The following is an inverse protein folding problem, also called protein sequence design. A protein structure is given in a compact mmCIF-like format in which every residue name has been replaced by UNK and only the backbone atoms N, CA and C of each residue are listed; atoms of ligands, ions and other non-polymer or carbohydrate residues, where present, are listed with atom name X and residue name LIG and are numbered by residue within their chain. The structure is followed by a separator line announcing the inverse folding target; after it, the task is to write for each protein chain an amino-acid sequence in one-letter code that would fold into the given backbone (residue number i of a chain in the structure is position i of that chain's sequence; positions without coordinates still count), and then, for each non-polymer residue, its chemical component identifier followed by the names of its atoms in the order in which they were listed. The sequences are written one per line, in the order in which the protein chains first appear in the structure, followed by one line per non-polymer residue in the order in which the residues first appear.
data_IF_915387806767
#
_entry.id   IF_915387806767
#
_cell.length_a   1.000
_cell.length_b   1.000
_cell.length_c   1.000
_cell.angle_alpha   90.00
_cell.angle_beta   90.00
_cell.angle_gamma   90.00
#
_symmetry.space_group_name_H-M   'P 1'
#
loop_
_entity.id
_entity.type
_entity.pdbx_description
1 polymer ?
#
# COMPACT_ATOMS: atom_id res chain seq x y z
N UNK A 1 -4.02 59.68 10.82
CA UNK A 1 -4.10 58.59 10.20
C UNK A 1 -5.88 58.01 10.14
N UNK A 2 -6.64 58.03 8.98
CA UNK A 2 -7.91 58.13 8.63
C UNK A 2 -8.00 56.40 9.12
N UNK A 3 -9.52 56.17 10.17
CA UNK A 3 -9.73 55.09 10.85
C UNK A 3 -9.75 54.09 9.48
N UNK A 4 -10.13 54.09 8.22
CA UNK A 4 -10.19 53.37 7.10
C UNK A 4 -9.04 52.80 6.64
N UNK A 5 -7.83 53.60 6.83
CA UNK A 5 -6.24 52.94 6.80
C UNK A 5 -5.86 52.03 7.80
N UNK A 6 -6.05 52.19 9.06
CA UNK A 6 -5.58 51.20 10.20
C UNK A 6 -6.49 49.86 9.98
N UNK A 7 -7.58 50.10 9.45
CA UNK A 7 -8.83 48.72 9.51
C UNK A 7 -7.33 48.04 8.22
N UNK A 8 -7.11 48.60 7.08
CA UNK A 8 -6.56 48.09 6.05
C UNK A 8 -5.12 47.56 6.33
N UNK A 9 -4.56 48.06 7.41
CA UNK A 9 -3.31 48.05 7.37
C UNK A 9 -3.24 46.37 8.93
N UNK A 10 -4.06 46.54 9.63
CA UNK A 10 -4.60 45.53 10.01
C UNK A 10 -5.04 43.97 9.73
N UNK A 11 -5.77 44.24 8.97
CA UNK A 11 -6.20 43.00 7.99
C UNK A 11 -5.10 42.49 7.16
N UNK A 12 -4.11 43.33 6.76
CA UNK A 12 -3.07 43.05 5.65
C UNK A 12 -1.97 42.21 6.85
N UNK A 13 -1.91 43.12 7.83
CA UNK A 13 -0.81 42.14 8.88
C UNK A 13 -1.28 41.17 9.24
N UNK A 14 -2.86 40.34 9.63
CA UNK A 14 -3.12 39.47 9.71
C UNK A 14 -3.32 38.39 8.80
N UNK A 15 -3.50 38.83 7.67
CA UNK A 15 -3.65 37.90 6.55
C UNK A 15 -1.83 37.72 5.99
N UNK A 16 -0.82 38.47 6.53
CA UNK A 16 0.49 38.15 6.56
C UNK A 16 0.98 37.52 7.76
N UNK A 17 0.26 37.24 8.74
CA UNK A 17 0.44 36.43 9.80
C UNK A 17 -0.02 34.99 9.81
N UNK A 18 -0.52 34.62 9.03
CA UNK A 18 -1.65 33.76 8.77
C UNK A 18 -0.69 32.93 7.57
N UNK A 19 0.28 33.50 6.75
CA UNK A 19 1.24 32.99 5.89
C UNK A 19 2.20 32.41 6.43
N UNK A 20 2.93 33.05 7.62
CA UNK A 20 3.97 32.44 8.24
C UNK A 20 4.07 31.22 8.69
N UNK A 21 2.65 31.00 9.47
CA UNK A 21 2.29 29.40 9.99
C UNK A 21 2.57 28.63 8.68
N UNK A 22 3.40 28.30 7.84
CA UNK A 22 3.65 27.57 7.00
C UNK A 22 4.28 26.33 8.43
N UNK A 23 3.20 25.40 8.21
CA UNK A 23 3.53 24.12 9.54
C UNK A 23 5.02 23.35 9.08
N UNK A 24 6.08 24.19 9.34
CA UNK A 24 7.35 23.44 9.37
C UNK A 24 6.82 22.15 10.10
N UNK A 25 6.51 21.45 9.27
CA UNK A 25 6.11 19.60 9.63
C UNK A 25 7.95 19.37 9.61
N UNK A 26 8.87 19.40 10.23
CA UNK A 26 9.98 18.61 10.67
C UNK A 26 9.86 17.27 9.67
N UNK A 27 10.51 16.95 8.37
CA UNK A 27 10.21 15.89 7.66
C UNK A 27 10.35 14.81 8.73
N UNK A 28 9.19 14.26 8.75
CA UNK A 28 9.66 13.08 9.75
C UNK A 28 10.35 12.18 8.90
N UNK A 29 11.45 11.38 9.52
CA UNK A 29 12.42 10.53 8.63
C UNK A 29 11.58 9.74 8.15
N UNK A 30 11.64 9.77 6.12
CA UNK A 30 11.20 8.64 5.10
C UNK A 30 11.62 7.72 5.14
N UNK A 31 10.58 7.10 5.61
CA UNK A 31 10.71 5.15 6.42
C UNK A 31 11.57 4.92 4.98
N UNK A 32 12.61 4.10 5.39
CA UNK A 32 13.64 3.67 4.71
C UNK A 32 12.94 2.02 4.28
N UNK A 33 12.28 1.36 5.16
CA UNK A 33 11.60 0.10 4.78
C UNK A 33 10.08 0.23 5.09
N UNK A 34 9.67 -0.61 4.04
CA UNK A 34 7.96 -0.45 4.21
C UNK A 34 7.90 -2.51 3.65
N UNK A 35 7.26 -2.82 5.00
CA UNK A 35 6.56 -4.28 4.67
C UNK A 35 5.18 -4.21 4.58
N UNK A 36 4.44 -4.81 3.47
CA UNK A 36 3.41 -4.62 3.24
C UNK A 36 2.70 -6.28 4.01
N UNK A 37 2.06 -6.38 4.76
CA UNK A 37 1.66 -8.08 5.15
C UNK A 37 0.08 -7.76 4.70
N UNK A 38 -0.36 -8.40 3.70
CA UNK A 38 -1.87 -8.98 3.11
C UNK A 38 -2.39 -9.96 3.98
N UNK A 39 -3.45 -9.99 4.39
CA UNK A 39 -4.51 -10.79 4.74
C UNK A 39 -5.47 -10.97 4.46
N UNK A 40 -6.00 -12.27 3.88
CA UNK A 40 -6.63 -12.29 2.78
C UNK A 40 -8.23 -12.99 3.79
N UNK A 41 -9.27 -12.71 3.66
CA UNK A 41 -10.58 -13.41 4.10
C UNK A 41 -10.53 -12.73 5.46
N UNK A 42 -9.83 -12.10 6.02
CA UNK A 42 -9.15 -11.72 7.69
C UNK A 42 -11.11 -10.48 8.09
N UNK A 43 -11.77 -10.75 8.46
CA UNK A 43 -12.86 -9.88 8.90
C UNK A 43 -12.21 -9.13 10.32
N UNK A 44 -12.55 -7.93 10.91
CA UNK A 44 -12.51 -6.96 11.49
C UNK A 44 -13.03 -7.92 13.16
N UNK A 45 -13.56 -8.28 12.97
CA UNK A 45 -14.59 -9.28 14.10
C UNK A 45 -14.28 -10.32 14.38
N UNK A 46 -12.57 -10.41 13.71
CA UNK A 46 -12.24 -11.66 14.40
C UNK A 46 -11.24 -11.30 15.75
N UNK A 47 -10.61 -10.47 15.19
CA UNK A 47 -9.29 -9.53 16.25
C UNK A 47 -10.04 -9.34 17.50
N UNK A 48 -11.30 -9.12 18.37
CA UNK A 48 -11.53 -9.51 19.71
C UNK A 48 -11.48 -10.81 20.08
N UNK A 49 -11.80 -11.48 19.37
CA UNK A 49 -11.75 -13.43 19.70
C UNK A 49 -10.45 -14.20 19.45
N UNK A 50 -9.78 -13.50 18.72
CA UNK A 50 -8.59 -14.35 18.25
C UNK A 50 -7.19 -14.18 19.08
N UNK A 51 -6.03 -14.77 19.56
CA UNK A 51 -5.04 -14.68 20.48
C UNK A 51 -3.40 -14.28 19.15
N UNK A 52 -3.76 -12.45 18.92
CA UNK A 52 -3.20 -12.54 18.03
C UNK A 52 -2.23 -11.25 19.05
N UNK A 53 -1.12 -11.38 19.70
CA UNK A 53 -0.32 -11.02 20.75
C UNK A 53 0.54 -9.82 20.15
N UNK A 54 1.02 -10.03 18.62
CA UNK A 54 1.86 -9.23 17.56
C UNK A 54 1.48 -7.95 17.11
N UNK A 55 -0.40 -8.63 16.35
CA UNK A 55 -0.97 -8.20 15.83
C UNK A 55 -1.61 -6.66 17.15
N UNK A 56 -2.31 -6.93 17.95
CA UNK A 56 -2.08 -6.37 19.08
C UNK A 56 -1.03 -5.65 19.36
N UNK A 57 0.22 -5.62 19.54
CA UNK A 57 1.02 -5.06 20.24
C UNK A 57 1.36 -3.71 18.55
N UNK A 58 1.14 -4.14 17.34
CA UNK A 58 1.26 -3.13 16.62
C UNK A 58 -0.17 -2.34 16.62
N UNK A 59 -1.38 -2.49 17.01
CA UNK A 59 -2.24 -1.61 16.91
C UNK A 59 -1.84 -0.87 18.29
N UNK A 60 -1.04 -0.91 19.62
CA UNK A 60 -0.99 0.05 20.66
C UNK A 60 0.26 1.04 19.69
N UNK A 61 1.00 0.61 19.03
CA UNK A 61 2.52 1.43 19.22
C UNK A 61 1.87 2.10 17.27
N UNK A 62 0.76 1.74 16.32
CA UNK A 62 0.77 2.33 15.60
C UNK A 62 -0.76 2.98 15.21
N UNK A 63 -1.40 2.86 13.97
CA UNK A 63 -2.39 3.59 13.71
C UNK A 63 -3.72 2.32 12.82
N UNK A 64 -4.59 2.02 13.53
CA UNK A 64 -5.66 1.20 12.84
C UNK A 64 -7.03 1.42 12.12
N UNK A 65 -7.72 0.87 11.47
CA UNK A 65 -9.38 0.77 11.47
C UNK A 65 -9.88 -0.51 11.27
N UNK A 66 -10.85 -0.85 12.04
CA UNK A 66 -12.04 -1.66 11.67
C UNK A 66 -13.11 -1.38 11.18
N UNK A 67 -12.50 -0.61 10.32
CA UNK A 67 -14.27 -0.29 10.04
C UNK A 67 -13.87 0.20 8.16
N UNK A 68 -12.42 -0.15 8.18
CA UNK A 68 -12.09 -0.69 6.12
C UNK A 68 -13.20 -1.59 5.37
N UNK A 69 -13.41 -1.43 3.98
CA UNK A 69 -14.18 -2.27 3.80
C UNK A 69 -13.63 -2.28 2.13
N UNK A 70 -13.92 -3.59 1.54
CA UNK A 70 -13.93 -3.83 0.68
C UNK A 70 -14.06 -2.91 -1.12
N UNK A 71 -13.21 -3.32 -1.47
CA UNK A 71 -13.16 -2.98 -2.75
C UNK A 71 -14.83 -3.84 -3.55
N UNK A 72 -15.87 -3.69 -4.23
CA UNK A 72 -16.97 -4.20 -4.80
C UNK A 72 -16.55 -4.83 -6.19
N UNK A 73 -16.75 -5.82 -6.66
CA UNK A 73 -17.12 -6.61 -5.77
C UNK A 73 -16.08 -7.48 -5.19
N UNK A 74 -16.66 -8.09 -3.84
CA UNK A 74 -15.72 -8.28 -3.08
C UNK A 74 -14.87 -9.89 -2.66
N UNK A 75 -14.22 -9.76 -4.25
CA UNK A 75 -12.94 -10.94 -4.09
C UNK A 75 -11.81 -11.07 -3.91
N UNK A 76 -10.95 -11.97 -4.19
CA UNK A 76 -9.36 -11.62 -3.79
C UNK A 76 -8.61 -11.01 -4.89
N UNK A 77 -9.05 -11.39 -6.41
CA UNK A 77 -8.53 -10.61 -7.87
C UNK A 77 -8.67 -8.82 -6.95
N UNK A 78 -9.66 -8.53 -7.27
CA UNK A 78 -10.40 -7.24 -7.08
C UNK A 78 -9.85 -6.36 -6.20
N UNK A 79 -9.74 -7.28 -4.93
CA UNK A 79 -8.87 -6.21 -3.84
C UNK A 79 -7.87 -6.43 -3.86
N UNK A 80 -6.51 -7.69 -3.70
CA UNK A 80 -5.45 -7.11 -4.33
C UNK A 80 -4.98 -6.74 -5.33
N UNK A 81 -5.69 -6.71 -6.42
CA UNK A 81 -5.21 -5.13 -7.64
C UNK A 81 -5.67 -3.65 -7.45
N UNK A 82 -6.76 -4.14 -6.36
CA UNK A 82 -6.80 -2.44 -6.01
C UNK A 82 -5.87 -2.00 -4.90
N UNK A 83 -5.18 -2.89 -4.07
CA UNK A 83 -4.20 -2.31 -3.12
C UNK A 83 -2.75 -2.13 -3.45
N UNK A 84 -2.94 -2.97 -4.59
CA UNK A 84 -1.30 -2.95 -5.27
C UNK A 84 -1.85 -1.65 -6.19
N UNK A 85 -2.60 -1.03 -6.95
CA UNK A 85 -2.89 -0.37 -8.52
C UNK A 85 -3.45 0.96 -7.38
N UNK A 86 -4.02 0.99 -6.32
CA UNK A 86 -4.27 2.31 -5.18
C UNK A 86 -5.94 2.85 -6.20
N UNK A 87 -6.18 1.92 -7.02
CA UNK A 87 -7.67 2.43 -7.92
C UNK A 87 -8.53 1.36 -7.79
N UNK A 88 -9.57 1.60 -8.11
CA UNK A 88 -10.49 0.83 -7.85
C UNK A 88 -10.95 0.03 -9.05
N UNK A 89 -12.23 -1.40 -9.54
CA UNK A 89 -12.16 -1.91 -10.59
C UNK A 89 -12.31 -1.40 -11.92
N UNK A 90 -13.10 -0.15 -11.29
CA UNK A 90 -13.46 1.09 -12.82
C UNK A 90 -12.45 1.34 -13.43
N UNK A 91 -11.15 1.37 -12.97
CA UNK A 91 -9.97 1.82 -13.31
C UNK A 91 -8.93 0.87 -13.80
N UNK A 92 -8.22 -0.23 -12.96
CA UNK A 92 -7.90 -1.33 -12.88
C UNK A 92 -8.59 -2.29 -13.85
N UNK A 93 -9.56 -2.22 -14.26
CA UNK A 93 -10.25 -3.62 -14.74
C UNK A 93 -10.28 -4.69 -14.15
N UNK A 94 -9.97 -5.32 -13.01
CA UNK A 94 -10.23 -7.10 -12.68
C UNK A 94 -11.32 -6.80 -11.87
N UNK A 95 -11.97 -7.48 -12.04
CA UNK A 95 -14.00 -7.47 -11.64
C UNK A 95 -14.38 -9.11 -11.45
N UNK A 96 -13.29 -10.24 -11.39
CA UNK A 96 -13.69 -11.48 -11.17
C UNK A 96 -12.62 -11.87 -10.62
N UNK A 97 -12.65 -13.33 -9.16
CA UNK A 97 -12.42 -13.63 -8.22
C UNK A 97 -10.79 -13.95 -8.81
N UNK A 98 -10.49 -14.65 -9.73
CA UNK A 98 -9.45 -15.84 -10.36
C UNK A 98 -8.80 -14.85 -11.84
N UNK A 99 -8.80 -13.73 -11.60
CA UNK A 99 -8.65 -12.72 -13.12
C UNK A 99 -7.04 -12.93 -13.10
N UNK A 100 -6.78 -13.19 -14.47
CA UNK A 100 -5.25 -13.24 -14.51
C UNK A 100 -5.21 -11.88 -16.12
N UNK A 101 -6.06 -11.32 -16.62
CA UNK A 101 -6.24 -10.17 -17.23
C UNK A 101 -7.07 -9.40 -16.42
N UNK A 102 -7.37 -8.41 -17.02
CA UNK A 102 -8.48 -7.68 -16.54
C UNK A 102 -9.40 -7.75 -17.47
N UNK A 103 -10.81 -8.05 -17.31
CA UNK A 103 -11.93 -8.61 -17.47
C UNK A 103 -12.40 -6.68 -18.65
N UNK A 104 -12.45 -5.95 -18.09
CA UNK A 104 -12.43 -4.73 -18.39
C UNK A 104 -11.21 -3.79 -18.59
N UNK A 105 -11.18 -2.92 -20.47
CA UNK A 105 -10.13 -2.43 -20.65
C UNK A 105 -9.54 -1.50 -19.33
N UNK A 106 -8.28 -1.19 -18.45
CA UNK A 106 -7.74 -0.85 -17.80
C UNK A 106 -7.75 0.53 -18.44
N UNK A 107 -7.91 2.03 -17.50
CA UNK A 107 -7.57 3.05 -18.33
C UNK A 107 -6.15 3.64 -18.93
N UNK A 108 -5.32 3.18 -17.84
CA UNK A 108 -4.08 3.60 -18.25
C UNK A 108 -3.14 2.23 -18.24
N UNK A 109 -2.38 2.04 -18.66
CA UNK A 109 -1.23 1.04 -18.98
C UNK A 109 0.01 1.46 -18.35
N UNK A 110 0.84 0.96 -17.57
CA UNK A 110 2.54 0.99 -17.66
C UNK A 110 3.18 0.08 -19.12
N UNK A 111 4.74 1.17 -19.22
CA UNK A 111 5.23 0.25 -19.96
C UNK A 111 6.02 -1.57 -20.20
N UNK A 112 5.01 -1.88 -19.62
CA UNK A 112 4.47 -3.82 -19.27
C UNK A 112 3.47 -4.26 -19.42
N UNK A 113 2.76 -3.37 -20.02
CA UNK A 113 1.41 -4.09 -20.42
C UNK A 113 0.25 -4.29 -19.07
N UNK A 114 0.41 -3.63 -17.92
CA UNK A 114 -0.13 -3.78 -17.02
C UNK A 114 -0.55 -2.35 -16.38
N UNK A 115 -1.97 -2.56 -15.52
CA UNK A 115 -1.89 -0.56 -14.37
C UNK A 115 -0.85 -0.73 -13.76
N UNK A 116 -0.41 0.46 -13.43
CA UNK A 116 0.61 1.23 -12.69
C UNK A 116 0.76 0.50 -10.96
N UNK A 117 1.46 -0.18 -10.58
CA UNK A 117 1.56 -0.36 -9.62
C UNK A 117 2.27 0.15 -8.60
N UNK A 118 2.53 -0.51 -7.22
CA UNK A 118 2.97 0.20 -5.83
C UNK A 118 4.40 -0.20 -6.16
N UNK A 119 4.64 -0.99 -7.11
CA UNK A 119 6.15 -1.91 -7.43
C UNK A 119 6.21 -0.88 -8.42
N UNK A 120 5.85 -0.72 -9.70
CA UNK A 120 6.79 -0.28 -10.65
C UNK A 120 6.95 0.85 -10.39
N UNK A 121 5.77 1.74 -9.97
CA UNK A 121 6.24 3.01 -9.06
C UNK A 121 7.80 3.66 -8.37
N UNK A 122 8.18 2.37 -7.38
CA UNK A 122 8.92 2.61 -6.67
C UNK A 122 10.11 1.95 -7.74
N UNK A 123 10.30 1.64 -8.34
CA UNK A 123 11.19 0.81 -9.36
C UNK A 123 11.39 2.38 -10.58
N UNK A 124 10.62 2.94 -11.00
CA UNK A 124 10.80 3.98 -11.88
C UNK A 124 11.07 5.31 -10.86
N UNK A 125 10.72 5.35 -10.23
CA UNK A 125 11.50 6.70 -8.74
C UNK A 125 13.00 6.03 -8.28
N UNK A 126 13.23 5.01 -8.08
CA UNK A 126 14.49 3.93 -7.52
C UNK A 126 14.80 2.87 -8.42
N UNK A 127 15.94 3.24 -9.43
CA UNK A 127 15.91 2.00 -10.04
C UNK A 127 16.91 0.76 -9.48
N UNK A 128 17.28 1.33 -8.26
CA UNK A 128 18.09 0.31 -7.30
C UNK A 128 17.41 -0.21 -6.28
N UNK A 129 16.49 0.07 -6.13
CA UNK A 129 15.62 -0.47 -5.29
C UNK A 129 15.28 -1.72 -5.10
N UNK A 130 15.82 -2.48 -3.67
CA UNK A 130 15.09 -3.72 -3.73
C UNK A 130 13.72 -4.16 -3.56
N UNK A 131 13.18 -4.73 -4.00
CA UNK A 131 11.57 -5.17 -3.96
C UNK A 131 10.91 -6.40 -3.95
N UNK A 132 10.44 -6.87 -3.36
CA UNK A 132 10.43 -8.22 -3.02
C UNK A 132 8.55 -8.27 -3.09
N UNK A 133 8.39 -9.56 -3.34
CA UNK A 133 6.84 -10.10 -3.39
C UNK A 133 6.82 -11.64 -2.82
N UNK A 134 6.50 -12.17 -1.94
CA UNK A 134 6.18 -13.55 -0.91
C UNK A 134 4.53 -13.67 -1.13
N UNK A 135 4.03 -14.83 -1.98
CA UNK A 135 2.80 -14.80 -1.47
C UNK A 135 2.52 -16.59 -1.69
N UNK A 136 1.58 -16.77 -1.12
CA UNK A 136 0.51 -18.35 -1.46
C UNK A 136 -0.29 -18.37 -2.51
N UNK A 137 -1.06 -17.59 -2.28
CA UNK A 137 -1.92 -17.84 -3.64
C UNK A 137 -1.27 -17.28 -5.21
N UNK A 138 -1.01 -18.09 -6.14
CA UNK A 138 -0.87 -17.93 -7.29
C UNK A 138 -1.49 -16.77 -8.27
N UNK A 139 -2.32 -16.34 -7.69
CA UNK A 139 -3.37 -15.55 -8.44
C UNK A 139 -2.46 -13.80 -8.47
N UNK A 140 -1.43 -13.77 -7.41
CA UNK A 140 -1.05 -12.59 -6.75
C UNK A 140 -0.11 -12.12 -8.21
N UNK A 141 0.34 -13.03 -8.81
CA UNK A 141 1.39 -12.52 -9.73
C UNK A 141 0.82 -12.18 -10.84
N UNK A 142 -0.32 -12.15 -11.45
CA UNK A 142 -0.82 -11.46 -12.47
C UNK A 142 -1.66 -9.81 -12.03
N UNK A 143 -1.28 -9.04 -10.58
CA UNK A 143 -1.68 -8.32 -9.81
C UNK A 143 -0.97 -7.32 -9.73
N UNK A 144 0.85 -8.19 -9.77
CA UNK A 144 1.80 -7.52 -9.92
C UNK A 144 2.25 -7.28 -10.84
N UNK A 145 3.25 -6.42 -10.77
CA UNK A 145 4.11 -5.97 -12.22
C UNK A 145 5.54 -6.99 -11.73
N UNK A 146 5.71 -7.97 -11.74
CA UNK A 146 6.56 -8.79 -11.26
C UNK A 146 7.87 -8.27 -12.30
N UNK A 147 7.78 -7.73 -13.16
CA UNK A 147 9.27 -6.99 -13.91
C UNK A 147 9.79 -6.34 -13.34
N UNK A 148 9.40 -5.35 -12.48
CA UNK A 148 9.16 -4.28 -11.29
C UNK A 148 9.77 -4.80 -9.96
N UNK A 149 9.74 -6.21 -10.06
CA UNK A 149 10.48 -6.76 -8.39
C UNK A 149 11.91 -6.99 -8.98
N UNK A 150 12.39 -7.10 -7.61
CA UNK A 150 14.03 -7.75 -7.92
C UNK A 150 14.05 -9.04 -7.28
N UNK A 151 12.43 -9.71 -6.34
CA UNK A 151 12.44 -11.00 -5.68
C UNK A 151 10.98 -11.12 -5.76
N UNK A 152 10.63 -12.30 -6.08
CA UNK A 152 9.24 -12.91 -5.93
C UNK A 152 9.24 -14.67 -5.52
N UNK A 153 8.85 -14.73 -4.76
CA UNK A 153 8.39 -16.10 -3.93
C UNK A 153 6.97 -16.94 -3.95
N UNK A 154 6.02 -17.98 -4.89
CA UNK A 154 5.56 -18.48 -4.40
C UNK A 154 5.19 -19.43 -3.81
N UNK A 155 4.67 -19.75 -2.34
CA UNK A 155 5.07 -21.06 -1.56
C UNK A 155 3.78 -21.56 -2.34
N UNK A 156 3.76 -22.74 -2.88
CA UNK A 156 3.27 -23.41 -3.20
C UNK A 156 2.36 -24.46 -2.62
N UNK A 157 3.07 -24.93 -1.58
CA UNK A 157 2.42 -25.91 -0.61
C UNK A 157 1.39 -24.97 0.59
N UNK A 158 -0.03 -25.25 0.50
CA UNK A 158 -0.90 -24.42 1.48
C UNK A 158 -1.11 -25.41 3.00
N UNK A 159 0.10 -26.51 2.82
CA UNK A 159 -0.03 -27.18 4.04
C UNK A 159 1.34 -26.53 4.79
N UNK A 160 2.07 -25.73 4.72
CA UNK A 160 3.30 -25.27 4.97
C UNK A 160 3.09 -23.60 5.40
N UNK A 161 2.29 -23.17 4.50
CA UNK A 161 1.75 -21.93 4.28
C UNK A 161 1.27 -22.07 5.78
N UNK A 162 0.86 -20.67 6.41
CA UNK A 162 1.90 -19.36 6.39
C UNK A 162 3.21 -19.10 7.21
N UNK A 163 3.57 -20.51 7.66
CA UNK A 163 4.46 -20.67 8.54
C UNK A 163 5.90 -20.54 7.43
N UNK A 164 6.37 -20.80 6.32
CA UNK A 164 6.80 -21.36 5.28
C UNK A 164 7.51 -19.86 4.78
N UNK A 165 6.23 -19.09 4.45
CA UNK A 165 5.84 -17.79 3.94
C UNK A 165 6.77 -16.98 4.66
N UNK A 166 6.19 -17.06 5.94
CA UNK A 166 6.94 -16.02 7.10
C UNK A 166 8.11 -16.36 7.15
N UNK A 167 8.70 -17.14 6.87
CA UNK A 167 9.95 -17.62 7.54
C UNK A 167 11.13 -17.22 6.45
N UNK A 168 10.21 -16.90 5.16
CA UNK A 168 11.25 -16.35 3.55
C UNK A 168 11.07 -15.51 3.64
N UNK A 169 9.85 -14.59 4.09
CA UNK A 169 9.83 -13.02 4.49
C UNK A 169 10.67 -12.88 5.19
N UNK A 170 10.73 -13.32 6.60
CA UNK A 170 11.91 -13.10 7.80
C UNK A 170 13.21 -12.91 6.79
N UNK A 171 13.85 -13.94 6.25
CA UNK A 171 15.19 -14.23 5.52
C UNK A 171 15.44 -13.50 4.53
N UNK A 172 14.77 -13.00 3.85
CA UNK A 172 14.55 -12.13 2.39
C UNK A 172 14.86 -10.68 3.33
N UNK A 173 13.94 -10.21 4.55
CA UNK A 173 14.12 -9.32 4.19
C UNK A 173 15.13 -8.57 5.40
N UNK A 174 15.94 -9.94 6.55
CA UNK A 174 17.34 -9.64 6.70
C UNK A 174 18.40 -9.60 6.21
N UNK A 175 18.71 -10.13 4.97
CA UNK A 175 19.49 -10.52 4.22
C UNK A 175 19.69 -9.38 2.72
N UNK A 176 18.47 -8.94 2.14
CA UNK A 176 18.07 -8.05 1.28
C UNK A 176 18.18 -6.49 1.86
N UNK A 177 17.06 -6.49 3.11
CA UNK A 177 16.78 -4.78 3.04
C UNK A 177 16.55 -4.32 2.34
N UNK A 178 15.42 -4.89 1.86
CA UNK A 178 14.21 -4.82 1.03
C UNK A 178 13.89 -2.91 0.89
N UNK A 179 13.64 -2.08 -0.02
CA UNK A 179 13.04 -0.85 0.40
C UNK A 179 11.57 -0.80 0.11
N UNK A 180 10.68 -2.49 -0.70
CA UNK A 180 9.51 -2.59 -0.23
C UNK A 180 9.67 -4.23 -0.55
N UNK A 181 8.75 -4.45 0.75
CA UNK A 181 8.34 -6.24 0.41
C UNK A 181 6.60 -6.16 0.58
#
# INVERSE_FOLDING_TARGET
MNRQNAFTLLATFALLFCFTFSCNAKGKDKAKHVVLIGLDGWGAYSLPKADMPNVKRLMEDGAYTLKKRSALPSSSAINWASMFMGAGPELHGYTEWGSKTPELPSRVLNKNGIFPTIFQLLRDARPKAEIGCLYEWNGIKYLVDTLSLSYHYHVADYNKTPKELGNMASAYIKEKHPTLV
#
